data_IF_888144087272
#
_entry.id   IF_888144087272
#
_cell.length_a   1.000
_cell.length_b   1.000
_cell.length_c   1.000
_cell.angle_alpha   90.00
_cell.angle_beta   90.00
_cell.angle_gamma   90.00
#
_symmetry.space_group_name_H-M   'P 1'
#
loop_
_entity.id
_entity.type
_entity.pdbx_description
1 polymer ?
#
# COMPACT_ATOMS: atom_id res chain seq x y z
N UNK A 1 -49.37 67.71 -49.62
CA UNK A 1 -49.33 65.92 -49.53
C UNK A 1 -48.13 66.00 -48.66
N UNK A 2 -46.98 66.93 -48.92
CA UNK A 2 -45.39 66.83 -47.88
C UNK A 2 -45.62 66.93 -46.30
N UNK A 3 -46.63 67.27 -45.70
CA UNK A 3 -46.88 67.48 -44.39
C UNK A 3 -47.51 65.94 -43.58
N UNK A 4 -48.38 65.75 -44.23
CA UNK A 4 -48.98 64.15 -43.86
C UNK A 4 -47.25 63.22 -43.94
N UNK A 5 -46.31 63.67 -45.24
CA UNK A 5 -45.35 62.62 -45.34
C UNK A 5 -44.34 62.65 -44.14
N UNK A 6 -44.14 63.81 -43.19
CA UNK A 6 -43.82 64.39 -42.26
C UNK A 6 -43.65 64.01 -41.02
N UNK A 7 -45.29 63.95 -40.80
CA UNK A 7 -45.94 63.68 -40.03
C UNK A 7 -45.84 61.79 -39.68
N UNK A 8 -46.17 60.88 -40.49
CA UNK A 8 -46.36 59.56 -40.51
C UNK A 8 -44.30 59.00 -41.11
N UNK A 9 -43.44 60.20 -41.11
CA UNK A 9 -42.29 59.74 -40.78
C UNK A 9 -41.51 60.15 -39.54
N UNK A 10 -41.86 61.12 -38.93
CA UNK A 10 -42.09 61.09 -37.27
C UNK A 10 -42.65 60.18 -36.46
N UNK A 11 -43.72 59.56 -37.10
CA UNK A 11 -44.60 58.35 -36.41
C UNK A 11 -43.82 57.20 -36.04
N UNK A 12 -43.29 56.87 -37.35
CA UNK A 12 -42.37 55.35 -37.84
C UNK A 12 -41.38 55.98 -36.84
N UNK A 13 -40.58 57.38 -36.75
CA UNK A 13 -39.11 57.43 -36.23
C UNK A 13 -39.69 57.17 -34.60
N UNK A 14 -40.74 57.69 -34.01
CA UNK A 14 -41.05 57.57 -32.28
C UNK A 14 -41.30 56.23 -32.17
N UNK A 15 -41.75 55.24 -33.62
CA UNK A 15 -42.34 54.04 -33.36
C UNK A 15 -40.61 53.38 -32.99
N UNK A 16 -40.07 53.47 -33.88
CA UNK A 16 -38.48 53.36 -34.24
C UNK A 16 -37.96 53.07 -32.69
N UNK A 17 -37.61 54.36 -31.99
CA UNK A 17 -37.16 55.01 -30.84
C UNK A 17 -37.61 54.66 -29.41
N UNK A 18 -39.00 54.01 -29.60
CA UNK A 18 -40.08 53.22 -28.59
C UNK A 18 -39.75 51.90 -28.68
N UNK A 19 -39.80 51.55 -29.59
CA UNK A 19 -39.20 49.96 -29.84
C UNK A 19 -37.70 49.48 -29.47
N UNK A 20 -36.78 50.20 -30.02
CA UNK A 20 -35.77 50.24 -29.29
C UNK A 20 -35.42 50.27 -27.60
N UNK A 21 -36.02 51.11 -27.00
CA UNK A 21 -36.21 51.48 -25.93
C UNK A 21 -36.60 50.57 -25.14
N UNK A 22 -37.91 49.57 -25.39
CA UNK A 22 -38.31 48.87 -25.01
C UNK A 22 -37.58 47.21 -25.36
N UNK A 23 -37.02 46.71 -25.93
CA UNK A 23 -36.88 45.86 -26.51
C UNK A 23 -35.66 45.44 -26.61
N UNK A 24 -34.42 46.03 -26.73
CA UNK A 24 -33.29 46.04 -27.17
C UNK A 24 -32.64 46.07 -25.20
N UNK A 25 -32.88 46.91 -24.42
CA UNK A 25 -32.54 46.09 -22.51
C UNK A 25 -33.11 44.70 -22.12
N UNK A 26 -34.10 44.38 -22.98
CA UNK A 26 -34.37 43.17 -22.49
C UNK A 26 -34.04 41.77 -23.18
N UNK A 27 -33.33 41.79 -24.29
CA UNK A 27 -32.89 41.44 -25.07
C UNK A 27 -31.44 41.04 -24.40
N UNK A 28 -30.96 42.24 -24.29
CA UNK A 28 -29.23 42.70 -24.09
C UNK A 28 -29.32 41.81 -22.36
N UNK A 29 -30.56 42.25 -21.80
CA UNK A 29 -30.17 41.66 -19.87
C UNK A 29 -30.83 39.66 -20.20
N UNK A 30 -31.43 39.26 -21.02
CA UNK A 30 -31.52 38.39 -21.56
C UNK A 30 -30.22 37.22 -21.63
N UNK A 31 -29.36 38.08 -22.44
CA UNK A 31 -28.20 37.78 -23.63
C UNK A 31 -27.20 37.46 -22.34
N UNK A 32 -27.19 38.56 -21.86
CA UNK A 32 -25.90 38.40 -20.34
C UNK A 32 -26.54 37.44 -19.24
N UNK A 33 -27.57 37.19 -18.61
CA UNK A 33 -28.10 36.19 -18.29
C UNK A 33 -27.74 34.77 -19.13
N UNK A 34 -27.90 34.86 -19.90
CA UNK A 34 -27.59 33.12 -20.28
C UNK A 34 -25.94 32.97 -20.65
N UNK A 35 -25.40 34.78 -21.31
CA UNK A 35 -23.74 33.92 -21.11
C UNK A 35 -23.16 33.99 -19.29
N UNK A 36 -23.71 34.61 -18.39
CA UNK A 36 -23.26 34.20 -17.06
C UNK A 36 -23.79 32.81 -16.93
N UNK A 37 -24.57 32.38 -16.88
CA UNK A 37 -24.77 30.72 -16.96
C UNK A 37 -23.97 30.21 -17.60
N UNK A 38 -23.96 30.04 -18.45
CA UNK A 38 -22.98 29.35 -19.10
C UNK A 38 -21.60 29.04 -19.12
N UNK A 39 -20.86 30.30 -18.43
CA UNK A 39 -19.53 30.80 -17.96
C UNK A 39 -19.55 29.98 -16.39
N UNK A 40 -20.42 30.14 -15.61
CA UNK A 40 -20.72 29.42 -14.28
C UNK A 40 -20.88 27.73 -14.13
N UNK A 41 -21.57 27.46 -15.00
CA UNK A 41 -21.77 25.86 -15.63
C UNK A 41 -20.22 25.09 -16.00
N UNK A 42 -19.35 26.12 -16.92
CA UNK A 42 -17.94 25.81 -16.97
C UNK A 42 -17.22 26.14 -16.29
N UNK A 43 -17.28 26.81 -15.45
CA UNK A 43 -16.51 27.12 -13.92
C UNK A 43 -16.70 25.84 -12.66
N UNK A 44 -17.68 25.31 -12.77
CA UNK A 44 -18.57 24.37 -12.18
C UNK A 44 -17.92 22.93 -12.84
N UNK A 45 -17.56 22.55 -14.16
CA UNK A 45 -17.40 21.30 -15.26
C UNK A 45 -15.79 21.84 -14.77
N UNK A 46 -14.87 22.67 -14.85
CA UNK A 46 -13.47 22.37 -14.60
C UNK A 46 -12.99 22.35 -12.91
N UNK A 47 -14.04 22.83 -12.20
CA UNK A 47 -14.27 22.07 -11.15
C UNK A 47 -14.58 20.81 -10.32
N UNK A 48 -15.24 19.97 -10.88
CA UNK A 48 -15.75 18.73 -10.90
C UNK A 48 -14.57 18.11 -11.51
N UNK A 49 -14.09 18.74 -12.83
CA UNK A 49 -12.92 17.46 -13.78
C UNK A 49 -11.43 17.81 -12.56
N UNK A 50 -11.49 19.22 -12.55
CA UNK A 50 -9.99 19.21 -11.68
C UNK A 50 -9.89 18.13 -10.09
N UNK A 51 -11.09 18.44 -9.34
CA UNK A 51 -11.81 17.68 -8.48
C UNK A 51 -11.09 15.81 -8.16
N UNK A 52 -11.69 15.72 -9.85
CA UNK A 52 -11.60 14.05 -10.19
C UNK A 52 -10.25 13.84 -10.28
N UNK A 53 -9.54 14.44 -11.07
CA UNK A 53 -8.39 14.32 -11.55
C UNK A 53 -7.43 14.29 -10.21
N UNK A 54 -7.59 15.25 -9.03
CA UNK A 54 -7.12 15.53 -8.07
C UNK A 54 -6.97 14.13 -7.16
N UNK A 55 -8.43 13.62 -7.01
CA UNK A 55 -8.98 12.09 -6.65
C UNK A 55 -7.94 11.34 -7.19
N UNK A 56 -8.43 10.58 -8.47
CA UNK A 56 -7.59 9.91 -9.51
C UNK A 56 -6.36 9.47 -9.34
N UNK A 57 -5.48 11.01 -8.77
CA UNK A 57 -4.16 10.48 -8.17
C UNK A 57 -3.76 10.34 -7.04
N UNK A 58 -4.48 10.87 -6.33
CA UNK A 58 -4.10 10.43 -4.80
C UNK A 58 -4.67 8.50 -4.31
N UNK A 59 -5.78 8.42 -5.47
CA UNK A 59 -5.86 6.86 -5.14
C UNK A 59 -4.96 6.06 -6.18
N UNK A 60 -4.03 6.91 -6.98
CA UNK A 60 -3.15 6.13 -7.30
C UNK A 60 -1.91 5.49 -6.81
N UNK A 61 -1.30 7.08 -5.76
CA UNK A 61 -0.49 7.19 -4.85
C UNK A 61 -0.61 6.50 -3.56
N UNK A 62 -1.90 6.19 -3.46
CA UNK A 62 -2.15 5.47 -1.96
C UNK A 62 -2.56 4.11 -2.64
N UNK A 63 -2.50 3.27 -3.56
CA UNK A 63 -2.36 2.13 -4.29
C UNK A 63 -0.73 1.72 -4.62
N UNK A 64 0.01 2.53 -4.79
CA UNK A 64 1.41 2.64 -4.72
C UNK A 64 1.56 2.24 -3.79
N UNK A 65 1.16 3.41 -2.68
CA UNK A 65 2.30 3.04 -1.34
C UNK A 65 1.73 1.49 -0.37
N UNK A 66 0.17 1.51 -0.85
CA UNK A 66 -0.16 -0.04 -0.03
C UNK A 66 0.59 -1.19 -0.61
N UNK A 67 1.05 -1.50 -2.03
CA UNK A 67 1.33 -2.39 -2.96
C UNK A 67 2.82 -2.27 -3.33
N UNK A 68 3.48 -1.22 -2.82
CA UNK A 68 5.20 -0.99 -2.00
C UNK A 68 5.20 -1.88 -0.66
N UNK A 69 4.30 -1.24 0.26
CA UNK A 69 4.63 -2.43 1.32
C UNK A 69 4.01 -3.39 1.59
N UNK A 70 3.27 -3.79 0.66
CA UNK A 70 2.53 -5.24 0.68
C UNK A 70 3.83 -5.83 0.07
N UNK A 71 4.39 -5.49 -0.93
CA UNK A 71 6.09 -6.45 -1.39
C UNK A 71 6.99 -6.85 -0.56
N UNK A 72 6.99 -5.35 0.26
CA UNK A 72 8.15 -6.00 1.81
C UNK A 72 7.70 -6.49 2.54
N UNK A 73 6.57 -6.70 2.60
CA UNK A 73 6.15 -7.55 4.18
C UNK A 73 5.64 -9.19 3.16
N UNK A 74 5.85 -9.25 1.93
CA UNK A 74 5.92 -10.44 1.02
C UNK A 74 7.12 -10.69 1.22
N UNK A 75 8.31 -9.96 1.03
CA UNK A 75 9.87 -10.23 0.49
C UNK A 75 10.21 -10.84 2.11
N UNK A 76 9.52 -9.97 3.43
CA UNK A 76 9.86 -10.10 5.16
C UNK A 76 9.49 -11.90 5.19
N UNK A 77 8.21 -12.13 4.09
CA UNK A 77 7.44 -13.58 5.02
C UNK A 77 8.86 -14.57 3.95
N UNK A 78 8.60 -14.27 2.83
CA UNK A 78 9.79 -15.01 2.03
C UNK A 78 11.14 -15.52 2.79
N UNK A 79 12.04 -14.39 3.35
CA UNK A 79 13.25 -14.79 4.22
C UNK A 79 12.83 -15.39 5.18
N UNK A 80 11.63 -15.15 5.91
CA UNK A 80 11.58 -16.04 7.08
C UNK A 80 10.91 -17.59 6.95
N UNK A 81 10.42 -17.71 6.07
CA UNK A 81 10.09 -19.02 5.56
C UNK A 81 11.82 -19.76 5.09
N UNK A 82 12.49 -18.89 3.95
CA UNK A 82 13.35 -19.65 3.74
C UNK A 82 14.80 -19.89 4.80
N UNK A 83 14.85 -19.14 5.90
CA UNK A 83 15.38 -19.16 7.08
C UNK A 83 15.14 -20.47 8.01
N UNK A 84 13.56 -20.39 8.35
CA UNK A 84 12.91 -21.32 8.94
C UNK A 84 13.53 -23.10 7.85
N UNK A 85 13.36 -22.98 7.02
CA UNK A 85 13.56 -24.34 5.98
C UNK A 85 15.05 -24.29 6.37
N UNK A 86 15.96 -23.74 6.44
CA UNK A 86 17.52 -23.79 6.07
C UNK A 86 17.77 -24.20 8.20
N UNK A 87 17.12 -23.56 9.39
CA UNK A 87 17.30 -24.28 10.48
C UNK A 87 16.68 -25.55 10.43
N UNK A 88 16.08 -26.06 9.83
CA UNK A 88 15.64 -27.26 9.54
C UNK A 88 16.79 -28.26 9.99
N UNK A 89 17.90 -27.81 9.07
CA UNK A 89 19.30 -28.55 8.74
C UNK A 89 19.54 -29.37 10.21
N UNK A 90 19.57 -28.70 11.82
CA UNK A 90 19.72 -28.62 12.79
C UNK A 90 19.30 -29.54 13.68
N UNK A 91 17.46 -30.31 13.49
CA UNK A 91 17.17 -31.05 13.95
C UNK A 91 16.78 -31.85 13.40
N UNK A 92 17.55 -32.68 12.25
CA UNK A 92 17.79 -33.62 11.57
C UNK A 92 19.42 -34.37 11.39
N UNK A 93 19.69 -35.48 12.39
CA UNK A 93 20.71 -35.58 12.81
C UNK A 93 21.58 -36.21 11.03
N UNK A 94 21.05 -35.54 10.26
CA UNK A 94 22.09 -35.90 8.97
C UNK A 94 22.89 -35.06 8.52
N UNK A 95 24.30 -35.48 7.90
CA UNK A 95 25.32 -35.04 7.81
C UNK A 95 24.97 -33.93 6.94
N UNK A 96 25.20 -32.96 7.12
CA UNK A 96 25.02 -31.07 6.14
C UNK A 96 25.84 -31.25 5.26
N UNK A 97 25.18 -31.04 4.25
CA UNK A 97 26.65 -30.95 3.11
C UNK A 97 26.96 -29.19 3.31
N UNK A 98 27.95 -28.81 2.62
CA UNK A 98 28.78 -27.80 2.58
C UNK A 98 27.81 -26.68 1.85
N UNK A 99 26.98 -27.01 0.79
CA UNK A 99 25.90 -26.35 0.04
C UNK A 99 24.83 -25.61 1.14
N UNK A 100 24.20 -26.98 1.95
CA UNK A 100 23.45 -26.44 3.00
C UNK A 100 23.63 -25.51 3.98
N UNK A 101 25.08 -25.20 4.24
CA UNK A 101 25.82 -24.45 5.33
C UNK A 101 25.74 -23.47 4.67
N UNK A 102 26.65 -23.18 3.40
CA UNK A 102 26.17 -22.23 2.97
C UNK A 102 25.08 -21.46 2.37
N UNK A 103 23.92 -21.86 2.10
CA UNK A 103 23.02 -21.56 2.17
C UNK A 103 21.99 -20.92 3.44
N UNK A 104 22.63 -21.77 4.53
CA UNK A 104 22.27 -21.28 5.88
C UNK A 104 22.92 -20.10 5.73
N UNK A 105 23.98 -19.81 6.10
CA UNK A 105 24.71 -18.51 5.96
C UNK A 105 24.32 -17.09 5.23
N UNK A 106 23.63 -17.57 4.11
CA UNK A 106 23.03 -16.75 3.07
C UNK A 106 21.56 -16.17 3.25
N UNK A 107 21.44 -17.07 4.17
CA UNK A 107 19.65 -16.85 4.53
C UNK A 107 19.74 -16.23 5.91
N UNK A 108 20.70 -16.31 6.84
CA UNK A 108 21.03 -15.86 8.12
C UNK A 108 21.11 -14.30 7.69
N UNK A 109 22.24 -14.03 6.81
CA UNK A 109 22.75 -12.52 6.20
C UNK A 109 21.44 -12.04 5.62
N UNK A 110 20.46 -12.34 5.19
CA UNK A 110 19.44 -11.84 4.64
C UNK A 110 18.44 -11.49 5.58
N UNK A 111 18.40 -12.42 6.39
CA UNK A 111 17.71 -12.10 8.13
C UNK A 111 17.90 -11.32 8.63
N UNK A 112 19.06 -10.66 8.69
CA UNK A 112 19.80 -9.46 9.62
C UNK A 112 19.33 -8.13 9.09
N UNK A 113 19.12 -8.21 7.10
CA UNK A 113 18.45 -6.91 6.39
C UNK A 113 16.35 -6.90 6.85
N UNK A 114 16.01 -7.75 7.02
CA UNK A 114 14.41 -7.65 7.00
C UNK A 114 14.06 -7.81 8.20
N UNK A 115 14.75 -8.58 9.50
CA UNK A 115 14.24 -8.84 10.59
C UNK A 115 14.44 -7.91 11.81
N UNK A 116 13.37 -6.93 12.41
CA UNK A 116 13.65 -6.43 14.04
C UNK A 116 14.32 -7.11 14.82
N UNK A 117 14.69 -6.58 15.44
CA UNK A 117 15.68 -6.62 16.87
C UNK A 117 15.34 -7.64 17.90
N UNK A 118 13.87 -7.52 18.13
CA UNK A 118 13.46 -8.64 18.74
C UNK A 118 13.52 -10.04 18.25
N UNK A 119 13.51 -10.09 17.13
CA UNK A 119 13.73 -11.69 16.39
C UNK A 119 14.90 -11.79 16.54
N UNK A 120 15.94 -11.26 15.82
CA UNK A 120 17.42 -11.08 15.81
C UNK A 120 17.84 -11.44 17.25
N UNK A 121 17.53 -11.02 18.65
CA UNK A 121 17.96 -11.84 19.59
C UNK A 121 17.71 -12.92 19.60
N UNK A 122 16.88 -13.75 19.63
CA UNK A 122 16.28 -15.01 20.00
C UNK A 122 16.71 -16.18 18.71
N UNK A 123 17.37 -15.32 17.64
CA UNK A 123 18.23 -16.22 16.76
C UNK A 123 19.27 -16.43 16.79
N UNK A 124 20.00 -15.05 17.94
CA UNK A 124 21.25 -15.22 18.11
C UNK A 124 21.55 -16.02 19.46
N UNK A 125 20.75 -16.53 20.05
CA UNK A 125 19.79 -17.50 21.22
C UNK A 125 20.47 -18.73 20.91
N UNK A 126 19.69 -18.67 19.66
CA UNK A 126 19.56 -20.34 18.98
C UNK A 126 21.11 -19.92 18.54
N UNK A 127 22.02 -19.38 17.77
CA UNK A 127 22.88 -19.61 16.79
C UNK A 127 24.11 -20.05 17.94
N UNK A 128 24.46 -19.31 18.88
CA UNK A 128 25.22 -19.75 20.56
C UNK A 128 24.68 -21.13 20.72
N UNK A 129 23.99 -21.54 20.65
CA UNK A 129 23.68 -22.89 20.86
C UNK A 129 23.98 -23.76 20.63
N UNK A 130 23.76 -23.41 18.78
CA UNK A 130 24.79 -24.18 17.86
C UNK A 130 26.41 -24.55 17.82
N UNK A 131 26.47 -22.97 18.28
CA UNK A 131 28.11 -22.85 18.41
C UNK A 131 28.61 -23.79 19.21
N UNK A 132 28.17 -23.64 20.80
CA UNK A 132 28.36 -24.48 21.50
C UNK A 132 28.77 -26.11 21.87
N UNK A 133 27.20 -26.31 20.95
CA UNK A 133 27.29 -27.59 20.48
C UNK A 133 28.05 -28.44 19.55
N UNK A 134 28.80 -27.43 18.63
CA UNK A 134 29.93 -27.86 18.12
C UNK A 134 31.17 -27.60 18.64
N UNK A 135 31.10 -27.08 19.57
CA UNK A 135 32.52 -26.90 20.49
C UNK A 135 32.86 -27.94 21.10
N UNK A 136 31.83 -28.96 21.26
CA UNK A 136 31.98 -30.09 22.22
C UNK A 136 30.95 -30.07 23.51
N UNK A 137 30.31 -29.20 23.94
CA UNK A 137 29.77 -28.35 25.22
C UNK A 137 28.21 -29.19 24.55
N UNK A 138 28.45 -30.72 25.88
CA UNK A 138 26.49 -31.39 25.49
C UNK A 138 25.80 -30.34 25.83
N UNK A 139 24.52 -30.07 25.27
CA UNK A 139 23.24 -29.26 25.46
C UNK A 139 22.48 -30.65 25.28
N UNK A 140 21.66 -30.30 26.16
CA UNK A 140 20.15 -31.36 26.00
C UNK A 140 19.42 -30.73 24.90
N UNK A 141 19.17 -31.95 24.51
CA UNK A 141 18.18 -31.68 22.86
C UNK A 141 16.59 -31.19 23.30
N UNK A 142 16.21 -31.35 24.61
CA UNK A 142 15.46 -30.19 24.95
C UNK A 142 15.76 -28.63 24.43
N UNK A 143 16.58 -28.08 24.78
CA UNK A 143 17.21 -27.30 24.77
C UNK A 143 17.04 -26.56 23.48
N UNK A 144 17.71 -27.25 22.49
CA UNK A 144 18.07 -26.43 21.01
C UNK A 144 16.51 -26.49 20.77
N UNK A 145 15.39 -27.75 20.77
CA UNK A 145 14.27 -28.08 21.00
C UNK A 145 13.11 -26.66 20.81
N UNK A 146 13.90 -26.52 22.35
CA UNK A 146 13.01 -24.91 22.55
C UNK A 146 13.47 -24.01 21.94
N UNK A 147 14.95 -23.57 21.79
CA UNK A 147 14.99 -22.56 21.95
C UNK A 147 14.83 -22.10 19.92
N UNK A 148 14.57 -23.43 18.92
CA UNK A 148 14.37 -23.39 17.67
C UNK A 148 12.52 -22.71 17.88
N UNK A 149 11.83 -23.32 18.62
CA UNK A 149 10.72 -23.09 19.01
C UNK A 149 9.88 -21.27 19.42
N UNK A 150 11.67 -21.34 20.25
CA UNK A 150 11.12 -19.92 20.27
C UNK A 150 11.37 -18.38 19.36
N UNK A 151 12.39 -19.31 18.43
CA UNK A 151 12.57 -18.44 16.97
C UNK A 151 11.70 -18.70 16.02
N UNK A 152 11.12 -19.72 16.41
CA UNK A 152 9.93 -20.06 15.01
C UNK A 152 8.48 -19.42 15.32
N UNK A 153 8.42 -19.12 16.89
CA UNK A 153 7.73 -18.13 17.76
C UNK A 153 7.68 -16.66 17.34
N UNK A 154 8.71 -16.37 17.24
CA UNK A 154 8.93 -14.50 17.65
C UNK A 154 8.86 -14.26 15.73
N UNK A 155 9.23 -14.90 14.91
CA UNK A 155 9.18 -14.78 13.12
C UNK A 155 7.70 -14.86 12.96
N UNK A 156 6.84 -15.65 13.63
CA UNK A 156 5.48 -15.51 13.35
C UNK A 156 4.75 -14.39 13.79
N UNK A 157 5.19 -14.03 15.28
CA UNK A 157 4.58 -12.97 16.05
C UNK A 157 4.78 -11.58 14.97
N UNK A 158 5.92 -11.92 14.14
CA UNK A 158 6.46 -10.73 13.59
C UNK A 158 6.08 -10.50 12.31
N UNK A 159 5.70 -11.67 11.91
CA UNK A 159 4.52 -11.70 10.28
C UNK A 159 3.00 -11.53 10.56
N UNK A 160 2.59 -10.70 11.68
CA UNK A 160 1.55 -10.22 12.38
C UNK A 160 0.45 -11.51 12.40
N UNK A 161 1.00 -12.93 12.88
CA UNK A 161 0.15 -13.67 13.02
C UNK A 161 -0.40 -13.71 14.44
N UNK A 162 -1.28 -13.23 15.13
CA UNK A 162 -1.65 -12.90 16.37
C UNK A 162 -1.38 -13.96 17.26
N UNK A 163 -1.99 -13.81 18.59
CA UNK A 163 -1.52 -14.26 20.01
C UNK A 163 -0.66 -15.77 20.09
N UNK A 164 0.43 -15.01 21.19
CA UNK A 164 1.85 -16.49 21.67
C UNK A 164 0.83 -17.62 21.94
N UNK A 165 0.60 -18.62 21.22
CA UNK A 165 0.87 -20.01 20.72
C UNK A 165 1.56 -20.26 21.86
N UNK A 166 1.17 -21.37 23.04
CA UNK A 166 2.34 -21.87 24.03
C UNK A 166 3.20 -23.13 23.73
N UNK A 167 4.46 -22.70 23.84
CA UNK A 167 5.53 -22.71 23.89
C UNK A 167 5.66 -24.39 23.57
N UNK A 168 4.96 -25.24 24.05
CA UNK A 168 4.60 -26.94 23.50
C UNK A 168 3.66 -27.07 22.63
N UNK A 169 3.48 -26.04 21.93
CA UNK A 169 1.98 -26.15 20.63
C UNK A 169 3.17 -26.49 19.34
N UNK A 170 4.21 -26.27 19.42
CA UNK A 170 4.86 -26.28 18.36
C UNK A 170 5.41 -28.18 17.85
N UNK A 171 4.74 -28.54 17.12
CA UNK A 171 5.47 -30.65 17.15
C UNK A 171 6.39 -30.35 16.12
N UNK A 172 7.51 -31.01 16.55
CA UNK A 172 8.26 -31.65 15.61
C UNK A 172 7.87 -33.19 15.28
N UNK A 173 7.62 -33.21 13.82
CA UNK A 173 7.09 -34.09 12.86
C UNK A 173 8.19 -34.76 12.49
N UNK A 174 8.25 -35.84 12.90
CA UNK A 174 9.63 -37.16 12.36
C UNK A 174 9.14 -38.63 11.68
N UNK A 175 8.86 -38.34 10.52
CA UNK A 175 8.60 -39.84 9.62
C UNK A 175 9.55 -41.17 10.15
N UNK A 176 8.97 -41.90 10.72
CA UNK A 176 10.27 -43.25 11.16
C UNK A 176 10.51 -43.26 9.93
N UNK A 177 11.53 -43.91 9.26
CA UNK A 177 12.20 -45.07 8.83
C UNK A 177 11.30 -46.45 8.85
N UNK A 178 11.24 -46.55 8.27
CA UNK A 178 10.82 -48.23 7.97
C UNK A 178 12.11 -49.19 7.94
#
# INVERSE_FOLDING_TARGET
>A
MNEVLLWANLAVLLGLVAFGKLYLPSYLKEKAKNLAKKEDLVEITDKVEAVKNTYASEVELLKESINSRSDALSKKREVYNRFIQSMGLFINGREVTTEQQQTFLDCYAQLWLWAPDAVLIKVNVFIEQQMALASGRAQPQVVIKQTYTECVLALRKDCGMGDAMPKDSYRFVFFGEK
#
